data_IF_390985067363
#
_entry.id   IF_390985067363
#
_cell.length_a   1.000
_cell.length_b   1.000
_cell.length_c   1.000
_cell.angle_alpha   90.00
_cell.angle_beta   90.00
_cell.angle_gamma   90.00
#
_symmetry.space_group_name_H-M   'P 1'
#
loop_
_entity.id
_entity.type
_entity.pdbx_description
1 polymer ?
#
# COMPACT_ATOMS: atom_id res chain seq x y z
N UNK A 1 -15.56 25.14 5.51
CA UNK A 1 -14.32 24.32 4.72
C UNK A 1 -14.09 23.32 5.15
N UNK A 2 -14.28 22.42 4.07
CA UNK A 2 -13.44 20.57 4.75
C UNK A 2 -12.58 21.04 4.56
N UNK A 3 -11.97 20.40 5.98
CA UNK A 3 -10.01 20.97 6.21
C UNK A 3 -9.07 19.94 5.35
N UNK A 4 -8.26 20.64 5.22
CA UNK A 4 -6.91 19.87 4.29
C UNK A 4 -6.69 18.63 4.74
N UNK A 5 -7.20 18.24 6.24
CA UNK A 5 -6.36 16.83 6.45
C UNK A 5 -7.56 15.57 5.36
N UNK A 6 -8.64 15.95 5.69
CA UNK A 6 -9.56 14.83 4.70
C UNK A 6 -8.89 14.52 3.15
N UNK A 7 -8.77 15.59 2.44
CA UNK A 7 -7.86 14.84 1.15
C UNK A 7 -6.91 14.61 1.33
N UNK A 8 -6.29 14.87 2.28
CA UNK A 8 -5.03 13.84 2.40
C UNK A 8 -5.09 12.30 2.93
N UNK A 9 -5.79 12.09 3.49
CA UNK A 9 -6.15 10.74 3.96
C UNK A 9 -6.59 9.55 2.71
N UNK A 10 -7.69 9.84 2.20
CA UNK A 10 -8.43 10.14 0.89
C UNK A 10 -7.11 9.40 -0.10
N UNK A 11 -5.96 10.61 -0.30
CA UNK A 11 -5.38 10.38 -0.64
C UNK A 11 -4.21 9.21 -0.74
N UNK A 12 -4.04 8.98 0.63
CA UNK A 12 -2.83 7.76 1.17
C UNK A 12 -4.22 6.69 0.94
N UNK A 13 -5.24 6.60 1.65
CA UNK A 13 -5.78 5.44 0.92
C UNK A 13 -6.18 4.91 -0.46
N UNK A 14 -5.98 5.52 -0.94
CA UNK A 14 -6.38 5.59 -2.55
C UNK A 14 -4.85 4.76 -2.80
N UNK A 15 -3.72 5.80 -2.57
CA UNK A 15 -2.20 5.28 -2.82
C UNK A 15 -1.95 3.77 -2.40
N UNK A 16 -2.12 3.22 -0.96
CA UNK A 16 -2.53 2.18 -0.20
C UNK A 16 -3.32 1.17 -0.79
N UNK A 17 -4.62 1.34 -1.40
CA UNK A 17 -5.39 0.53 -2.50
C UNK A 17 -4.52 -0.44 -3.63
N UNK A 18 -4.00 0.99 -4.22
CA UNK A 18 -3.22 0.68 -5.31
C UNK A 18 -2.06 -0.29 -5.34
N UNK A 19 -1.47 -0.12 -3.93
CA UNK A 19 -0.22 -1.28 -3.67
C UNK A 19 -1.04 -2.71 -3.19
N UNK A 20 -1.66 -2.74 -2.45
CA UNK A 20 -2.29 -3.97 -2.29
C UNK A 20 -2.71 -4.45 -3.93
N UNK A 21 -3.38 -3.81 -4.44
CA UNK A 21 -3.81 -4.32 -6.04
C UNK A 21 -2.97 -4.81 -6.51
N UNK A 22 -1.86 -4.00 -6.56
CA UNK A 22 -0.87 -3.91 -7.14
C UNK A 22 0.32 -5.73 -6.89
N UNK A 23 0.17 -5.92 -5.66
CA UNK A 23 0.20 -6.76 -4.81
C UNK A 23 -0.25 -7.89 -5.28
N UNK A 24 -1.14 -7.60 -5.26
CA UNK A 24 -2.40 -9.38 -5.57
C UNK A 24 -2.24 -9.59 -7.15
N UNK A 25 -1.65 -8.94 -8.19
CA UNK A 25 -1.59 -8.96 -9.58
C UNK A 25 0.08 -9.20 -9.92
N UNK A 26 0.91 -8.84 -8.90
CA UNK A 26 2.27 -9.50 -8.91
C UNK A 26 2.17 -11.00 -8.10
N UNK A 27 1.33 -11.21 -7.31
CA UNK A 27 1.36 -12.69 -6.71
C UNK A 27 0.84 -13.81 -7.36
N UNK A 28 0.08 -13.20 -8.35
CA UNK A 28 0.00 -14.15 -9.08
C UNK A 28 1.08 -14.48 -10.30
N UNK A 29 1.76 -14.10 -10.69
CA UNK A 29 2.89 -14.40 -11.41
C UNK A 29 3.98 -14.81 -10.42
N UNK A 30 4.44 -14.34 -9.15
CA UNK A 30 5.88 -13.99 -8.77
C UNK A 30 5.83 -14.33 -7.12
N UNK A 31 6.75 -14.62 -6.47
CA UNK A 31 6.70 -15.25 -5.33
C UNK A 31 6.83 -13.52 -4.10
N UNK A 32 6.22 -14.07 -3.29
CA UNK A 32 5.79 -12.50 -2.55
C UNK A 32 7.06 -11.84 -2.17
N UNK A 33 8.52 -12.54 -1.50
CA UNK A 33 9.70 -11.88 -2.12
C UNK A 33 9.64 -11.10 -3.21
N UNK A 34 9.57 -11.94 -3.82
CA UNK A 34 9.99 -11.07 -5.33
C UNK A 34 9.36 -9.57 -5.80
N UNK A 35 7.81 -9.73 -5.19
CA UNK A 35 6.75 -8.19 -5.61
C UNK A 35 7.27 -7.48 -4.27
N UNK A 36 7.81 -7.70 -3.47
CA UNK A 36 8.33 -6.27 -2.48
C UNK A 36 9.50 -5.53 -2.57
N UNK A 37 10.54 -5.90 -3.35
CA UNK A 37 11.51 -4.91 -4.11
C UNK A 37 10.59 -3.97 -5.16
N UNK A 38 9.76 -4.39 -6.23
CA UNK A 38 9.00 -4.12 -6.97
C UNK A 38 8.20 -2.96 -6.60
N UNK A 39 7.35 -3.30 -5.69
CA UNK A 39 6.83 -1.84 -4.66
C UNK A 39 7.14 -0.75 -4.23
N UNK A 40 8.14 -1.46 -3.53
CA UNK A 40 9.38 -0.30 -2.90
C UNK A 40 9.85 0.07 -4.28
N UNK A 41 10.27 -0.20 -4.99
CA UNK A 41 11.06 0.71 -6.53
C UNK A 41 9.54 1.39 -7.21
N UNK A 42 8.56 0.88 -7.10
CA UNK A 42 7.36 1.87 -8.03
C UNK A 42 6.75 2.68 -7.31
N UNK A 43 6.19 1.99 -5.71
CA UNK A 43 5.95 3.71 -4.95
C UNK A 43 6.79 4.34 -4.43
N UNK A 44 8.13 4.50 -4.26
CA UNK A 44 9.25 4.50 -3.49
C UNK A 44 8.79 4.98 -1.61
N UNK A 45 8.53 3.62 -1.23
CA UNK A 45 8.38 3.48 -0.16
C UNK A 45 8.84 2.19 0.78
N UNK A 46 9.36 2.53 1.84
CA UNK A 46 9.99 1.58 2.52
C UNK A 46 9.54 0.06 2.53
N UNK A 47 10.26 -1.10 2.79
CA UNK A 47 9.92 -2.43 2.83
C UNK A 47 8.70 -2.62 3.91
N UNK A 48 9.28 -2.21 5.21
CA UNK A 48 8.54 -1.66 6.70
C UNK A 48 7.22 -1.04 5.97
N UNK A 49 7.23 -0.23 5.35
CA UNK A 49 6.02 0.27 5.07
C UNK A 49 4.69 -0.37 4.21
N UNK A 50 5.32 -1.15 3.03
CA UNK A 50 5.08 -2.14 2.00
C UNK A 50 3.84 -3.08 2.89
N UNK A 51 4.93 -4.15 3.79
CA UNK A 51 4.44 -5.03 4.62
C UNK A 51 3.12 -4.64 5.65
N UNK A 52 3.78 -3.90 6.04
CA UNK A 52 2.50 -2.87 7.01
C UNK A 52 1.13 -2.73 6.51
N UNK A 53 1.33 -2.28 4.72
CA UNK A 53 0.15 -2.04 4.57
C UNK A 53 -0.60 -3.23 3.83
N UNK A 54 0.30 -3.88 3.48
CA UNK A 54 -0.12 -5.68 2.94
C UNK A 54 -0.72 -6.32 4.21
N UNK A 55 -0.16 -6.40 5.11
CA UNK A 55 -0.06 -7.43 6.20
C UNK A 55 -1.05 -6.95 7.74
N UNK A 56 -0.77 -5.81 7.51
CA UNK A 56 -1.61 -5.35 9.00
C UNK A 56 -2.90 -4.29 8.78
N UNK A 57 -3.56 -4.89 9.59
CA UNK A 57 -4.80 -4.17 9.38
C UNK A 57 -5.20 -3.09 10.31
N UNK A 58 -4.98 -2.84 11.17
CA UNK A 58 -4.29 -1.88 12.13
C UNK A 58 -3.80 -0.81 11.50
N UNK A 59 -3.31 -0.79 10.14
CA UNK A 59 -2.12 0.76 9.57
C UNK A 59 -3.40 1.44 9.37
N UNK A 60 -2.71 2.52 9.47
CA UNK A 60 -3.00 3.90 9.19
C UNK A 60 -3.64 4.19 7.85
N UNK A 61 -5.02 4.13 7.76
CA UNK A 61 -5.63 3.99 6.19
C UNK A 61 -5.00 2.75 5.46
N UNK A 62 -4.97 1.32 6.20
CA UNK A 62 -4.83 0.30 5.81
C UNK A 62 -5.90 -0.12 4.58
N UNK A 63 -5.54 -0.49 3.14
CA UNK A 63 -6.86 -0.81 2.29
C UNK A 63 -7.36 -2.40 2.85
N UNK A 64 -6.84 -3.02 4.13
CA UNK A 64 -7.56 -3.71 4.80
C UNK A 64 -8.28 -3.70 5.69
N UNK A 65 -8.60 -2.40 6.53
CA UNK A 65 -9.66 -2.52 7.02
C UNK A 65 -10.86 -1.57 6.73
#
# INVERSE_FOLDING_TARGET
>A
MATTKERVNERKLSRNKKILSRYEDLKAIMTCRETYPILMDEFNLSESTILNILFVKSYSNSPLA
#
